data_IF_510640145151
#
_entry.id   IF_510640145151
#
_cell.length_a   1.000
_cell.length_b   1.000
_cell.length_c   1.000
_cell.angle_alpha   90.00
_cell.angle_beta   90.00
_cell.angle_gamma   90.00
#
_symmetry.space_group_name_H-M   'P 1'
#
loop_
_entity.id
_entity.type
_entity.pdbx_description
1 polymer ?
#
# COMPACT_ATOMS: atom_id res chain seq x y z
N UNK A 1 13.49 32.69 17.19
CA UNK A 1 13.46 31.26 16.65
C UNK A 1 12.22 30.70 17.04
N UNK A 2 11.42 29.89 15.91
CA UNK A 2 10.21 29.40 16.06
C UNK A 2 10.67 27.83 16.70
N UNK A 3 9.86 27.86 17.94
CA UNK A 3 9.99 26.51 18.82
C UNK A 3 9.60 25.06 18.27
N UNK A 4 10.31 24.53 17.32
CA UNK A 4 9.58 23.25 16.97
C UNK A 4 9.15 22.33 17.60
N UNK A 5 8.36 21.98 17.78
CA UNK A 5 7.81 20.97 18.70
C UNK A 5 7.54 19.77 17.93
N UNK A 6 8.41 18.92 17.96
CA UNK A 6 8.49 17.30 17.50
C UNK A 6 7.63 16.74 18.02
N UNK A 7 6.53 16.61 17.49
CA UNK A 7 5.34 15.74 18.12
C UNK A 7 5.84 14.12 17.82
N UNK A 8 6.15 13.10 18.92
CA UNK A 8 6.46 11.64 18.60
C UNK A 8 5.41 11.00 18.02
N UNK A 9 5.62 10.85 16.37
CA UNK A 9 4.92 9.39 15.69
C UNK A 9 5.55 8.54 15.85
N UNK A 10 3.94 7.34 15.96
CA UNK A 10 4.29 6.28 16.40
C UNK A 10 5.07 5.20 15.64
N UNK A 11 5.61 4.45 15.77
CA UNK A 11 6.60 3.70 15.07
C UNK A 11 6.03 2.88 13.70
N UNK A 12 4.65 2.38 13.93
CA UNK A 12 3.67 2.30 12.37
C UNK A 12 3.59 3.30 11.80
N UNK A 13 3.36 4.31 12.00
CA UNK A 13 3.06 5.76 11.59
C UNK A 13 4.33 6.06 10.75
N UNK A 14 5.33 6.20 11.51
CA UNK A 14 7.19 6.44 10.80
C UNK A 14 7.19 5.03 9.85
N UNK A 15 6.81 3.99 9.98
CA UNK A 15 6.96 3.46 8.48
C UNK A 15 6.29 3.30 7.25
N UNK A 16 4.58 4.01 7.67
CA UNK A 16 4.11 4.63 6.87
C UNK A 16 4.58 5.74 6.13
N UNK A 17 5.04 6.35 6.78
CA UNK A 17 5.54 7.86 6.12
C UNK A 17 6.79 7.69 5.14
N UNK A 18 7.37 6.61 5.55
CA UNK A 18 8.84 6.22 4.78
C UNK A 18 7.97 5.58 3.56
N UNK A 19 7.14 4.53 3.52
CA UNK A 19 6.57 3.70 2.48
C UNK A 19 5.84 4.81 1.25
N UNK A 20 5.01 5.93 1.78
CA UNK A 20 4.39 6.66 1.54
C UNK A 20 2.84 6.62 0.85
N UNK A 21 2.31 7.07 0.57
CA UNK A 21 0.67 7.67 0.70
C UNK A 21 -0.15 6.23 -0.37
N UNK A 22 0.57 5.82 -0.79
CA UNK A 22 0.12 5.21 -1.82
C UNK A 22 0.89 3.35 -1.56
N UNK A 23 0.97 3.33 -0.48
CA UNK A 23 1.50 1.45 0.48
C UNK A 23 0.19 1.24 1.39
N UNK A 24 0.48 -0.09 1.06
CA UNK A 24 -0.24 -0.72 2.70
C UNK A 24 0.64 -2.02 2.99
N UNK A 25 0.74 -2.19 4.12
CA UNK A 25 1.33 -3.29 4.96
C UNK A 25 0.70 -4.54 5.31
N UNK A 26 1.71 -5.44 5.20
CA UNK A 26 1.26 -6.60 5.76
C UNK A 26 1.20 -6.54 7.22
N UNK A 27 -0.01 -7.22 7.67
CA UNK A 27 0.03 -7.13 8.90
C UNK A 27 0.73 -8.46 10.03
N UNK A 28 0.80 -9.52 8.79
CA UNK A 28 1.14 -10.73 9.11
C UNK A 28 3.37 -10.96 8.90
N UNK A 29 3.45 -10.16 7.93
CA UNK A 29 4.71 -10.22 7.70
C UNK A 29 5.40 -9.04 7.38
N UNK A 30 6.75 -8.79 7.46
CA UNK A 30 7.41 -7.49 6.85
C UNK A 30 7.27 -7.12 5.61
N UNK A 31 6.04 -7.24 5.23
CA UNK A 31 6.01 -7.25 3.03
C UNK A 31 5.12 -6.21 3.02
N UNK A 32 4.84 -5.64 1.82
CA UNK A 32 3.96 -4.17 1.84
C UNK A 32 3.29 -4.34 0.51
N UNK A 33 2.80 -3.37 -0.03
CA UNK A 33 2.22 -3.40 -1.59
C UNK A 33 2.54 -1.86 -1.47
N UNK A 34 3.30 -1.40 -3.01
CA UNK A 34 3.54 -0.20 -3.27
C UNK A 34 2.96 0.23 -4.88
N UNK A 35 1.70 0.55 -4.78
CA UNK A 35 1.08 1.25 -6.05
C UNK A 35 1.71 2.46 -6.88
N UNK A 36 2.01 1.82 -8.16
CA UNK A 36 2.65 2.92 -9.45
C UNK A 36 1.62 3.73 -9.83
N UNK A 37 2.05 5.14 -9.25
CA UNK A 37 1.35 6.17 -10.13
C UNK A 37 -0.34 5.92 -10.25
N UNK A 38 -0.64 6.52 -11.58
CA UNK A 38 -1.90 6.77 -12.06
C UNK A 38 -2.33 5.40 -12.52
N UNK A 39 -3.87 4.87 -11.72
CA UNK A 39 -4.56 3.68 -12.88
C UNK A 39 -4.49 3.76 -14.73
N UNK A 40 -4.50 2.48 -15.36
CA UNK A 40 -4.94 2.62 -16.39
C UNK A 40 -6.22 2.27 -16.49
N UNK A 41 -6.67 3.05 -17.36
CA UNK A 41 -8.41 2.85 -17.93
C UNK A 41 -8.25 2.10 -19.30
N UNK A 42 -9.04 1.05 -19.36
CA UNK A 42 -9.22 0.14 -20.52
C UNK A 42 -10.65 -0.16 -20.28
N UNK A 43 -10.79 -0.77 -21.47
CA UNK A 43 -12.48 -1.26 -21.96
C UNK A 43 -13.04 -2.27 -20.75
N UNK A 44 -11.94 -3.06 -20.20
CA UNK A 44 -12.43 -3.83 -19.26
C UNK A 44 -12.54 -3.67 -18.18
N UNK A 45 -11.71 -2.01 -17.31
CA UNK A 45 -12.21 -1.61 -16.44
C UNK A 45 -10.73 -0.85 -16.35
N UNK A 46 -10.74 -0.43 -14.68
CA UNK A 46 -9.60 0.38 -14.27
C UNK A 46 -8.29 -0.11 -13.45
N UNK A 47 -7.15 -0.43 -14.31
CA UNK A 47 -6.14 -0.96 -13.81
C UNK A 47 -4.93 -0.82 -13.00
N UNK A 48 -4.55 -0.98 -11.89
CA UNK A 48 -4.15 -0.56 -10.88
C UNK A 48 -2.74 -1.53 -11.01
N UNK A 49 -1.29 -0.65 -10.91
CA UNK A 49 -0.24 -1.56 -10.78
C UNK A 49 0.35 -1.65 -9.90
N UNK A 50 0.78 -2.11 -9.40
CA UNK A 50 1.49 -2.47 -7.62
C UNK A 50 2.93 -2.99 -7.57
N UNK A 51 3.58 -2.84 -7.06
CA UNK A 51 4.87 -3.99 -6.58
C UNK A 51 4.72 -4.32 -5.35
N UNK A 52 5.08 -5.55 -5.05
CA UNK A 52 4.99 -6.29 -3.88
C UNK A 52 6.50 -6.10 -3.44
N UNK A 53 7.21 -5.66 -1.89
CA UNK A 53 8.03 -5.05 -1.58
C UNK A 53 8.27 -5.81 -0.11
N UNK A 54 9.40 -6.10 0.21
CA UNK A 54 9.77 -6.79 1.22
C UNK A 54 11.28 -5.99 1.96
N UNK A 55 11.34 -5.89 3.00
CA UNK A 55 12.59 -5.53 3.45
C UNK A 55 13.71 -6.53 3.29
N UNK A 56 14.67 -6.03 2.83
CA UNK A 56 15.79 -6.54 2.56
C UNK A 56 17.50 -5.97 3.41
N UNK A 57 18.04 -7.05 3.18
CA UNK A 57 19.84 -6.42 3.78
C UNK A 57 20.40 -5.25 3.39
N UNK A 58 20.12 -4.58 2.39
CA UNK A 58 20.46 -3.32 1.73
C UNK A 58 19.58 -2.62 1.63
N UNK A 59 18.24 -2.91 2.02
CA UNK A 59 17.23 -1.96 1.51
C UNK A 59 15.63 -2.83 1.48
N UNK A 60 14.52 -1.83 1.12
CA UNK A 60 13.43 -2.22 0.76
C UNK A 60 13.60 -3.08 -0.73
N UNK A 61 13.24 -4.32 -0.92
CA UNK A 61 13.57 -4.83 -2.45
C UNK A 61 12.24 -5.38 -2.51
N UNK A 62 11.96 -5.56 -4.11
CA UNK A 62 10.67 -5.91 -4.61
C UNK A 62 10.88 -7.30 -5.16
N UNK A 63 9.60 -8.20 -4.48
CA UNK A 63 9.53 -9.49 -4.78
C UNK A 63 8.76 -9.82 -6.26
N UNK A 64 8.05 -9.36 -6.52
CA UNK A 64 7.01 -9.32 -7.92
C UNK A 64 6.16 -7.87 -7.80
N UNK A 65 5.82 -7.68 -9.48
CA UNK A 65 4.79 -6.91 -9.84
C UNK A 65 3.00 -7.59 -9.51
N UNK A 66 2.41 -6.27 -9.20
CA UNK A 66 0.88 -6.97 -9.51
C UNK A 66 0.17 -6.30 -10.25
N UNK A 67 -0.78 -6.51 -10.75
CA UNK A 67 -2.23 -6.19 -12.03
C UNK A 67 -3.26 -6.17 -10.80
N UNK A 68 -3.97 -5.26 -10.36
CA UNK A 68 -4.75 -4.89 -10.20
C UNK A 68 -6.31 -4.95 -11.16
N UNK A 69 -7.58 -4.93 -11.23
CA UNK A 69 -8.67 -5.14 -11.44
C UNK A 69 -9.06 -3.92 -10.23
N UNK A 70 -9.15 -2.37 -10.52
CA UNK A 70 -9.63 -2.00 -9.36
C UNK A 70 -11.12 -2.16 -9.05
N UNK A 71 -11.88 -2.08 -9.96
CA UNK A 71 -13.42 -2.49 -10.30
C UNK A 71 -13.35 -4.09 -9.27
N UNK A 72 -12.49 -4.52 -9.48
CA UNK A 72 -12.94 -6.17 -9.36
C UNK A 72 -12.75 -5.89 -7.48
N UNK A 73 -11.96 -5.50 -7.39
CA UNK A 73 -11.18 -5.34 -6.51
C UNK A 73 -12.08 -4.71 -5.19
N UNK A 74 -12.51 -4.02 -5.56
CA UNK A 74 -13.47 -2.90 -4.62
C UNK A 74 -14.83 -3.27 -4.36
N UNK A 75 -15.15 -4.72 -5.30
CA UNK A 75 -16.46 -5.66 -5.01
C UNK A 75 -16.26 -6.74 -4.15
N UNK A 76 -14.67 -7.19 -4.26
CA UNK A 76 -14.29 -7.84 -3.35
C UNK A 76 -14.03 -7.48 -1.78
N UNK A 77 -13.56 -6.47 -1.83
CA UNK A 77 -13.77 -6.11 -0.07
C UNK A 77 -15.15 -5.48 0.16
N UNK A 78 -16.08 -5.17 -0.84
CA UNK A 78 -17.41 -4.68 -0.57
C UNK A 78 -18.07 -5.67 0.05
N UNK A 79 -17.86 -7.10 -0.41
CA UNK A 79 -17.96 -8.65 0.36
C UNK A 79 -17.31 -8.66 1.73
N UNK A 80 -16.11 -9.20 1.39
CA UNK A 80 -15.56 -9.25 2.84
C UNK A 80 -15.91 -8.32 3.57
N UNK A 81 -16.42 -7.46 3.94
CA UNK A 81 -16.59 -6.20 4.65
C UNK A 81 -17.94 -6.81 5.33
N UNK A 82 -18.92 -7.34 4.54
CA UNK A 82 -20.63 -7.47 4.79
C UNK A 82 -20.52 -8.73 5.57
N UNK A 83 -19.18 -9.84 5.33
CA UNK A 83 -18.83 -11.42 6.33
C UNK A 83 -18.50 -10.86 7.60
N UNK A 84 -18.00 -9.74 7.80
CA UNK A 84 -17.37 -8.98 8.78
C UNK A 84 -18.02 -8.34 10.28
N UNK A 85 -19.24 -8.02 9.66
CA UNK A 85 -20.60 -7.45 10.15
C UNK A 85 -21.49 -8.57 10.77
#
# INVERSE_FOLDING_TARGET
MADVTKFPIKAGQRLKNRRGALATSCEVSGRWIKFRGKPARLEAGVLAFADIMTEGDNGDRKICEFCFNLTELEALIAKLKKEAD
#
